data_IF_415952353201
#
_entry.id   IF_415952353201
#
_cell.length_a   1.000
_cell.length_b   1.000
_cell.length_c   1.000
_cell.angle_alpha   90.00
_cell.angle_beta   90.00
_cell.angle_gamma   90.00
#
_symmetry.space_group_name_H-M   'P 1'
#
loop_
_entity.id
_entity.type
_entity.pdbx_description
1 polymer ?
#
# COMPACT_ATOMS: atom_id res chain seq x y z
N UNK A 1 7.19 -9.59 -16.22
CA UNK A 1 5.94 -9.29 -15.79
C UNK A 1 6.14 -7.44 -15.92
N UNK A 2 4.93 -6.64 -16.50
CA UNK A 2 5.20 -5.16 -16.42
C UNK A 2 4.20 -4.72 -15.34
N UNK A 3 4.73 -3.98 -14.69
CA UNK A 3 4.24 -3.02 -13.48
C UNK A 3 2.32 -2.60 -13.51
N UNK A 4 2.49 -2.34 -14.74
CA UNK A 4 0.89 -2.03 -15.06
C UNK A 4 -0.01 -3.52 -15.25
N UNK A 5 0.83 -4.13 -15.00
CA UNK A 5 -0.23 -5.83 -14.54
C UNK A 5 -1.05 -5.70 -13.29
N UNK A 6 -0.58 -5.10 -12.21
CA UNK A 6 -0.81 -4.76 -11.00
C UNK A 6 -1.54 -3.69 -10.23
N UNK A 7 -1.49 -2.58 -11.15
CA UNK A 7 -1.84 -1.35 -11.32
C UNK A 7 -3.46 -1.30 -12.24
N UNK A 8 -4.70 -1.67 -11.53
CA UNK A 8 -5.78 -1.71 -11.65
C UNK A 8 -6.05 0.02 -11.73
N UNK A 9 -6.32 0.22 -12.08
CA UNK A 9 -7.74 2.11 -12.35
C UNK A 9 -7.93 2.01 -10.60
N UNK A 10 -9.03 0.72 -10.72
CA UNK A 10 -9.75 0.97 -9.54
C UNK A 10 -9.34 1.18 -7.84
N UNK A 11 -7.96 1.11 -8.11
CA UNK A 11 -6.93 1.09 -6.81
C UNK A 11 -6.19 2.49 -7.07
N UNK A 12 -6.28 3.04 -8.31
CA UNK A 12 -5.59 4.64 -8.33
C UNK A 12 -6.25 5.77 -7.15
N UNK A 13 -6.00 6.52 -6.57
CA UNK A 13 -6.53 7.69 -6.13
C UNK A 13 -5.77 9.07 -6.33
N UNK A 14 -6.73 10.20 -7.06
CA UNK A 14 -6.13 11.49 -7.36
C UNK A 14 -6.91 12.42 -6.38
N UNK A 15 -5.84 13.53 -6.47
CA UNK A 15 -6.62 14.33 -5.21
C UNK A 15 -7.36 14.13 -4.30
N UNK A 16 -6.23 13.55 -3.54
CA UNK A 16 -6.78 13.05 -2.05
C UNK A 16 -6.31 14.32 -1.33
N UNK A 17 -7.12 14.16 -0.30
CA UNK A 17 -7.09 15.08 1.13
C UNK A 17 -6.91 14.29 1.91
N UNK A 18 -5.52 14.46 2.75
CA UNK A 18 -5.00 13.91 3.80
C UNK A 18 -3.85 15.07 4.28
N UNK A 19 -3.86 14.74 5.78
CA UNK A 19 -3.22 15.80 6.56
C UNK A 19 -1.56 15.87 7.09
N UNK A 20 -1.93 13.93 7.53
CA UNK A 20 -1.12 13.49 7.95
C UNK A 20 -0.02 12.04 7.33
N UNK A 21 0.88 11.55 7.63
CA UNK A 21 1.61 10.44 7.18
C UNK A 21 1.03 9.37 7.75
N UNK A 22 -0.19 9.05 8.81
CA UNK A 22 -1.27 8.18 9.22
C UNK A 22 -2.32 8.26 8.44
N UNK A 23 -2.96 9.48 7.76
CA UNK A 23 -3.86 9.43 7.00
C UNK A 23 -3.86 8.55 5.41
N UNK A 24 -2.39 8.91 4.84
CA UNK A 24 -1.91 8.02 3.60
C UNK A 24 -1.89 6.46 3.79
N UNK A 25 -1.22 6.18 5.42
CA UNK A 25 -1.49 5.00 5.37
C UNK A 25 -2.41 4.18 5.26
N UNK A 26 -3.59 4.91 6.04
CA UNK A 26 -5.01 4.30 6.43
C UNK A 26 -5.47 4.38 5.38
N UNK A 27 -5.42 5.32 4.28
CA UNK A 27 -5.84 5.24 2.57
C UNK A 27 -5.55 4.32 1.62
N UNK A 28 -3.90 3.99 2.34
CA UNK A 28 -3.37 2.82 1.20
C UNK A 28 -3.59 1.58 1.53
N UNK A 29 -3.76 1.53 3.37
CA UNK A 29 -4.62 -0.20 3.82
C UNK A 29 -5.83 -0.31 3.16
N UNK A 30 -6.96 0.55 3.17
CA UNK A 30 -7.86 0.56 2.64
C UNK A 30 -8.09 0.32 1.15
N UNK A 31 -7.19 0.61 0.03
CA UNK A 31 -6.98 0.19 -1.20
C UNK A 31 -6.63 -0.91 -1.14
N UNK A 32 -5.58 -1.35 -0.52
CA UNK A 32 -5.07 -2.73 -0.86
C UNK A 32 -5.81 -3.42 -0.30
N UNK A 33 -6.63 -3.57 0.83
CA UNK A 33 -8.01 -4.40 0.82
C UNK A 33 -8.55 -4.57 0.19
N UNK A 34 -9.02 -3.57 -0.74
CA UNK A 34 -9.99 -3.82 -2.23
C UNK A 34 -9.11 -4.47 -2.84
N UNK A 35 -7.91 -4.37 -3.12
CA UNK A 35 -7.46 -5.29 -4.08
C UNK A 35 -6.96 -6.76 -3.49
N UNK A 36 -7.09 -6.98 -2.69
CA UNK A 36 -6.41 -8.26 -1.48
C UNK A 36 -7.77 -9.02 -1.05
N UNK A 37 -8.30 -8.39 -0.70
CA UNK A 37 -9.90 -8.85 0.19
C UNK A 37 -9.02 -8.89 1.44
N UNK A 38 -8.12 -8.92 1.74
CA UNK A 38 -7.38 -9.15 3.22
C UNK A 38 -8.02 -7.70 4.02
N UNK A 39 -7.87 -7.58 5.44
CA UNK A 39 -8.31 -6.84 6.39
C UNK A 39 -7.51 -5.46 6.26
N UNK A 40 -7.56 -4.05 6.50
CA UNK A 40 -7.49 -2.94 5.76
C UNK A 40 -6.20 -3.52 7.57
N UNK A 41 -7.07 -3.42 8.47
CA UNK A 41 -6.28 -3.11 9.68
C UNK A 41 -5.06 -4.30 9.95
N UNK A 42 -4.91 -5.40 9.44
CA UNK A 42 -3.56 -6.31 8.89
C UNK A 42 -2.75 -5.51 7.82
N UNK A 43 -3.17 -4.81 6.70
CA UNK A 43 -2.17 -4.27 5.86
C UNK A 43 -2.00 -3.02 7.04
N UNK A 44 -2.38 -2.33 7.69
CA UNK A 44 -2.43 -1.07 8.10
C UNK A 44 -1.21 -1.26 9.18
N UNK A 45 -1.48 -2.35 9.81
CA UNK A 45 -0.12 -2.89 11.00
C UNK A 45 1.17 -3.14 10.02
N UNK A 46 1.17 -3.86 9.04
CA UNK A 46 2.00 -4.08 8.15
C UNK A 46 2.84 -3.40 7.68
N UNK A 47 2.27 -2.33 7.19
CA UNK A 47 2.77 -0.80 6.56
C UNK A 47 3.44 -0.28 7.85
N UNK A 48 2.99 0.01 8.90
CA UNK A 48 3.47 0.62 9.93
C UNK A 48 4.65 0.22 10.46
N UNK A 49 4.68 -0.81 11.01
CA UNK A 49 5.82 -1.76 11.08
C UNK A 49 7.00 -1.68 9.95
N UNK A 50 6.84 -1.91 8.89
CA UNK A 50 7.68 -1.41 7.58
C UNK A 50 8.48 -0.14 8.25
N UNK A 51 7.20 1.16 7.73
CA UNK A 51 7.74 2.17 7.74
C UNK A 51 8.73 2.57 9.29
N UNK A 52 8.30 2.10 10.31
CA UNK A 52 9.10 2.61 11.54
C UNK A 52 10.43 1.45 11.76
N UNK A 53 11.06 0.81 10.86
CA UNK A 53 12.37 0.41 10.61
C UNK A 53 13.11 1.63 9.61
N UNK A 54 12.78 2.64 9.58
CA UNK A 54 13.32 3.47 8.23
C UNK A 54 12.44 3.65 7.03
N UNK A 55 12.39 4.96 6.81
CA UNK A 55 11.33 5.75 5.94
C UNK A 55 11.46 5.23 4.49
N UNK A 56 10.09 4.66 4.00
CA UNK A 56 10.37 4.74 2.87
C UNK A 56 9.75 5.56 1.47
N UNK A 57 10.24 6.32 2.12
CA UNK A 57 10.07 7.84 1.44
C UNK A 57 11.38 7.85 0.06
N UNK A 58 11.36 7.75 -1.19
CA UNK A 58 12.26 7.96 -1.90
C UNK A 58 12.48 9.24 -2.59
N UNK A 59 13.35 10.35 -2.05
CA UNK A 59 13.73 11.51 -2.73
C UNK A 59 12.81 12.38 -4.10
N UNK A 60 12.55 13.23 -3.68
CA UNK A 60 11.71 14.17 -4.75
C UNK A 60 10.38 13.98 -4.34
N UNK A 61 9.62 13.65 -3.29
CA UNK A 61 8.05 13.42 -3.21
C UNK A 61 7.48 11.88 -3.19
N UNK A 62 8.26 11.02 -3.64
CA UNK A 62 8.00 9.72 -3.92
C UNK A 62 8.48 8.94 -2.81
N UNK A 63 7.44 7.84 -2.39
CA UNK A 63 7.53 6.96 -1.32
C UNK A 63 7.10 6.09 -1.96
N UNK A 64 7.59 4.35 -1.62
CA UNK A 64 7.21 3.26 -1.84
C UNK A 64 7.18 2.23 -0.53
N UNK A 65 5.46 2.89 -0.10
CA UNK A 65 5.23 2.45 0.80
C UNK A 65 4.86 0.56 0.91
N UNK A 66 5.80 -0.31 0.98
CA UNK A 66 5.33 -1.51 0.93
C UNK A 66 5.30 -2.57 2.16
N UNK A 67 4.84 -3.75 2.45
CA UNK A 67 4.89 -4.91 3.58
C UNK A 67 4.82 -6.10 3.07
N UNK A 68 5.63 -7.04 3.60
CA UNK A 68 5.98 -8.23 3.38
C UNK A 68 4.49 -9.03 4.61
N UNK A 69 3.38 -9.89 4.09
CA UNK A 69 2.59 -10.75 5.13
C UNK A 69 2.34 -11.84 4.95
N UNK A 70 3.07 -12.27 5.87
CA UNK A 70 3.35 -13.73 6.39
C UNK A 70 2.45 -14.44 5.95
N UNK A 71 2.85 -15.27 4.93
CA UNK A 71 1.39 -16.64 4.50
C UNK A 71 0.87 -16.64 3.41
N UNK A 72 0.39 -14.73 3.21
CA UNK A 72 0.47 -14.74 1.86
C UNK A 72 1.09 -14.51 0.64
N UNK A 73 0.68 -15.32 -0.29
CA UNK A 73 1.31 -15.36 -1.90
C UNK A 73 0.16 -14.59 -2.38
N UNK A 74 0.24 -13.26 -3.16
CA UNK A 74 -0.71 -12.78 -4.42
C UNK A 74 -0.72 -13.80 -5.45
N UNK A 75 -2.27 -14.01 -5.63
CA UNK A 75 -2.96 -14.58 -6.95
C UNK A 75 -2.63 -13.62 -8.07
N UNK A 76 -1.32 -13.41 -8.62
CA UNK A 76 -0.69 -12.50 -10.03
C UNK A 76 -1.62 -12.86 -10.82
N UNK A 77 -2.26 -12.80 -11.78
CA UNK A 77 -2.49 -12.46 -12.75
C UNK A 77 -1.25 -12.97 -13.76
N UNK A 78 -0.86 -14.16 -14.59
CA UNK A 78 -0.08 -14.86 -15.71
C UNK A 78 0.57 -13.49 -16.62
#
# INVERSE_FOLDING_TARGET
MKISHLLDLEHIRLDVSVESKEDVFLLLAQVAAQATGLPAADLLEALSKREALGSTGIRHGFALLHAALPGWIASLPA
#
